data_IF_263766781790
#
_entry.id   IF_263766781790
#
_cell.length_a   1.000
_cell.length_b   1.000
_cell.length_c   1.000
_cell.angle_alpha   90.00
_cell.angle_beta   90.00
_cell.angle_gamma   90.00
#
_symmetry.space_group_name_H-M   'P 1'
#
loop_
_entity.id
_entity.type
_entity.pdbx_description
1 polymer ?
#
# COMPACT_ATOMS: atom_id res chain seq x y z
N UNK A 1 7.80 9.06 6.76
CA UNK A 1 7.90 8.58 5.66
C UNK A 1 7.81 7.12 6.17
N UNK A 2 7.18 5.89 4.93
CA UNK A 2 7.17 4.50 5.78
C UNK A 2 8.37 4.07 5.59
N UNK A 3 8.17 2.92 6.40
CA UNK A 3 9.84 1.99 6.66
C UNK A 3 9.03 1.04 6.83
N UNK A 4 9.68 -0.41 6.61
CA UNK A 4 9.53 -1.81 6.54
C UNK A 4 9.39 -2.05 8.14
N UNK A 5 10.30 -1.74 9.16
CA UNK A 5 10.02 -1.58 10.84
C UNK A 5 8.41 -1.29 10.71
N UNK A 6 8.18 0.31 10.50
CA UNK A 6 7.30 0.87 10.47
C UNK A 6 5.80 -0.08 10.01
N UNK A 7 5.87 -1.01 9.50
CA UNK A 7 5.01 -2.11 8.58
C UNK A 7 4.93 -3.21 8.79
N UNK A 8 5.80 -3.76 9.62
CA UNK A 8 6.14 -5.07 10.14
C UNK A 8 6.27 -5.99 8.76
N UNK A 9 7.25 -5.64 8.07
CA UNK A 9 7.93 -5.90 6.81
C UNK A 9 9.22 -6.19 6.53
N UNK A 10 9.43 -7.22 6.09
CA UNK A 10 11.25 -7.83 5.53
C UNK A 10 11.77 -6.54 4.73
N UNK A 11 10.88 -6.07 3.69
CA UNK A 11 11.36 -5.20 3.12
C UNK A 11 10.72 -4.41 2.45
N UNK A 12 10.53 -2.92 2.43
CA UNK A 12 10.04 -2.37 1.49
C UNK A 12 11.01 -1.13 0.58
N UNK A 13 10.45 -1.02 -0.65
CA UNK A 13 11.60 -0.54 -1.82
C UNK A 13 10.48 0.48 -2.09
N UNK A 14 10.65 1.90 -2.41
CA UNK A 14 9.72 2.78 -3.05
C UNK A 14 10.67 2.71 -3.99
N UNK A 15 9.11 3.16 -4.97
CA UNK A 15 9.20 3.41 -6.36
C UNK A 15 8.24 4.41 -6.29
N UNK A 16 9.11 5.79 -7.42
CA UNK A 16 8.56 6.93 -7.78
C UNK A 16 7.13 6.83 -8.84
N UNK A 17 6.28 7.19 -8.76
CA UNK A 17 5.19 7.37 -9.77
C UNK A 17 4.85 8.70 -9.83
N UNK A 18 4.10 8.86 -10.82
CA UNK A 18 3.89 10.14 -11.48
C UNK A 18 3.04 11.03 -10.51
N UNK A 19 2.21 10.52 -10.40
CA UNK A 19 0.63 10.97 -9.40
C UNK A 19 0.28 10.56 -7.87
N UNK A 20 1.45 9.24 -7.80
CA UNK A 20 1.43 8.88 -6.38
C UNK A 20 2.28 8.27 -5.72
N UNK A 21 2.56 7.46 -5.09
CA UNK A 21 3.98 6.89 -4.25
C UNK A 21 3.19 5.66 -4.26
N UNK A 22 4.68 4.48 -4.74
CA UNK A 22 4.61 3.17 -4.94
C UNK A 22 5.32 2.47 -3.93
N UNK A 23 5.02 1.54 -3.44
CA UNK A 23 5.80 1.23 -2.43
C UNK A 23 5.48 -0.87 -2.38
N UNK A 24 6.73 -1.36 -2.91
CA UNK A 24 6.95 -2.69 -2.71
C UNK A 24 7.40 -2.83 -1.76
N UNK A 25 6.37 -4.01 -0.89
CA UNK A 25 6.72 -4.54 0.43
C UNK A 25 6.84 -5.97 0.31
N UNK A 26 7.69 -6.90 0.90
CA UNK A 26 7.73 -8.22 1.02
C UNK A 26 7.92 -8.67 2.53
N UNK A 27 6.24 -9.55 2.84
CA UNK A 27 6.13 -10.49 4.07
C UNK A 27 6.32 -11.73 4.01
N UNK A 28 7.36 -12.72 4.48
CA UNK A 28 7.47 -13.93 4.30
C UNK A 28 7.43 -14.06 2.68
N UNK A 29 6.47 -15.07 2.22
CA UNK A 29 6.64 -15.40 0.70
C UNK A 29 5.48 -14.06 -0.11
N UNK A 30 5.06 -13.30 0.47
CA UNK A 30 3.88 -12.73 -0.58
C UNK A 30 4.63 -11.24 -0.81
N UNK A 31 4.26 -10.85 -1.89
CA UNK A 31 4.61 -9.46 -2.00
C UNK A 31 3.72 -8.52 -2.10
N UNK A 32 3.59 -7.34 -1.52
CA UNK A 32 2.41 -6.35 -1.19
C UNK A 32 2.66 -5.04 -2.23
N UNK A 33 1.64 -4.51 -2.69
CA UNK A 33 1.55 -3.02 -3.24
C UNK A 33 0.81 -1.95 -2.40
N UNK A 34 1.25 -1.10 -2.15
CA UNK A 34 0.91 0.29 -1.53
C UNK A 34 0.96 1.27 -2.36
N UNK A 35 -0.06 1.62 -2.57
CA UNK A 35 -0.05 3.31 -3.92
C UNK A 35 -0.61 4.03 -2.92
N UNK A 36 0.25 5.52 -2.45
CA UNK A 36 -0.75 6.28 -1.90
C UNK A 36 -0.58 7.78 -2.35
N UNK A 37 -1.76 8.47 -2.34
CA UNK A 37 -2.12 9.37 -2.86
C UNK A 37 -2.91 10.49 -2.13
N UNK A 38 -2.02 11.39 -2.26
CA UNK A 38 -1.60 12.86 -1.55
C UNK A 38 -2.31 14.04 -2.14
N UNK A 39 -3.86 14.75 -1.47
CA UNK A 39 -4.47 15.71 -2.07
C UNK A 39 -4.48 16.82 -1.33
N UNK A 40 -5.16 17.79 -1.25
CA UNK A 40 -5.51 19.19 -0.33
C UNK A 40 -6.52 18.67 0.51
N UNK A 41 -7.41 17.57 0.55
CA UNK A 41 -8.10 17.32 1.35
C UNK A 41 -8.30 16.10 2.13
N UNK A 42 -7.49 14.96 1.67
CA UNK A 42 -6.86 13.84 2.45
C UNK A 42 -5.83 13.44 1.69
N UNK A 43 -5.50 11.93 2.64
CA UNK A 43 -4.36 10.88 1.87
C UNK A 43 -5.15 9.73 1.88
N UNK A 44 -5.48 9.43 0.88
CA UNK A 44 -6.10 7.72 0.85
C UNK A 44 -4.96 6.47 0.12
N UNK A 45 -5.04 5.66 0.02
CA UNK A 45 -3.72 4.52 -0.34
C UNK A 45 -4.95 3.29 -0.64
N UNK A 46 -4.00 2.71 -1.25
CA UNK A 46 -4.67 1.20 -1.46
C UNK A 46 -3.42 0.12 -0.97
N UNK A 47 -3.67 -0.90 -0.42
CA UNK A 47 -2.77 -2.10 -0.02
C UNK A 47 -3.53 -3.12 -0.82
N UNK A 48 -2.70 -3.85 -1.77
CA UNK A 48 -3.13 -5.08 -2.68
C UNK A 48 -1.86 -6.22 -3.16
N UNK A 49 -2.07 -7.16 -3.27
CA UNK A 49 -1.38 -8.13 -3.40
C UNK A 49 -0.23 -7.66 -4.84
N UNK A 50 0.87 -8.20 -5.26
CA UNK A 50 1.77 -8.26 -6.42
C UNK A 50 0.49 -8.99 -7.40
N UNK A 51 0.58 -8.19 -8.69
CA UNK A 51 0.04 -8.23 -9.98
C UNK A 51 1.14 -8.47 -11.18
N UNK A 52 1.38 -9.33 -11.93
CA UNK A 52 1.82 -9.15 -13.01
C UNK A 52 1.80 -8.24 -14.02
N UNK A 53 2.64 -7.56 -14.25
CA UNK A 53 2.33 -6.09 -14.82
C UNK A 53 3.46 -5.13 -14.70
N UNK A 54 2.92 -4.18 -15.51
CA UNK A 54 4.10 -2.78 -14.51
C UNK A 54 2.95 -2.06 -14.04
N UNK A 55 3.39 -1.55 -12.69
CA UNK A 55 2.60 -1.07 -11.65
C UNK A 55 2.78 0.76 -11.72
N UNK A 56 1.82 1.04 -12.10
CA UNK A 56 1.89 2.78 -11.80
C UNK A 56 -0.10 3.24 -11.42
N UNK A 57 0.29 4.19 -10.96
CA UNK A 57 -0.90 5.19 -10.54
C UNK A 57 -2.35 4.87 -10.57
N UNK A 58 -2.58 4.00 -11.64
CA UNK A 58 -3.68 3.70 -12.51
C UNK A 58 -3.89 2.59 -12.13
N UNK A 59 -3.02 1.57 -11.97
CA UNK A 59 -3.31 0.02 -11.35
C UNK A 59 -3.97 -0.32 -10.37
N UNK A 60 -4.20 0.35 -9.23
CA UNK A 60 -5.10 -0.34 -8.49
C UNK A 60 -6.17 0.16 -8.46
N UNK A 61 -6.28 1.15 -9.10
CA UNK A 61 -7.97 1.71 -9.78
C UNK A 61 -8.92 0.56 -10.55
N UNK A 62 -8.06 -0.39 -12.02
CA UNK A 62 -8.66 -1.45 -12.38
C UNK A 62 -8.26 -2.78 -11.60
N UNK A 63 -7.54 -2.62 -10.91
CA UNK A 63 -7.51 -3.92 -10.29
C UNK A 63 -7.94 -4.05 -8.61
N UNK A 64 -9.26 -5.26 -9.16
CA UNK A 64 -10.25 -5.44 -7.59
C UNK A 64 -10.22 -5.95 -6.64
N UNK A 65 -8.58 -6.78 -6.16
CA UNK A 65 -8.40 -6.90 -4.89
C UNK A 65 -7.60 -6.15 -4.41
N UNK A 66 -7.79 -6.34 -3.13
CA UNK A 66 -6.93 -5.38 -1.86
C UNK A 66 -7.99 -4.37 -1.22
N UNK A 67 -7.56 -3.90 -0.03
CA UNK A 67 -8.34 -2.52 0.33
C UNK A 67 -8.12 -1.06 0.62
N UNK A 68 -8.72 -0.37 0.08
CA UNK A 68 -8.51 0.96 0.18
C UNK A 68 -8.50 1.49 1.75
N UNK A 69 -7.68 2.66 1.44
CA UNK A 69 -8.37 3.10 2.75
C UNK A 69 -7.56 5.02 2.76
N UNK A 70 -8.46 5.86 3.60
CA UNK A 70 -8.50 7.06 3.79
C UNK A 70 -8.52 7.52 4.94
N UNK A 71 -7.53 8.74 5.18
CA UNK A 71 -6.80 9.82 6.34
C UNK A 71 -7.18 10.99 5.92
N UNK A 72 -7.27 11.82 6.98
CA UNK A 72 -7.56 13.36 6.62
C UNK A 72 -6.01 14.07 7.79
N UNK A 73 -5.06 13.00 8.62
CA UNK A 73 -3.63 13.77 8.65
C UNK A 73 -2.46 12.78 8.35
N UNK A 74 -1.39 12.86 8.17
CA UNK A 74 -0.32 11.82 7.66
C UNK A 74 0.11 11.05 8.90
N UNK A 75 -0.16 11.35 9.89
CA UNK A 75 -0.17 10.96 11.37
C UNK A 75 -0.60 9.67 12.01
N UNK A 76 -1.92 9.59 10.90
CA UNK A 76 -2.70 8.16 11.05
C UNK A 76 -2.48 6.94 9.83
N UNK A 77 -1.41 7.76 8.84
CA UNK A 77 -1.57 6.76 7.80
C UNK A 77 -0.81 5.43 7.89
N UNK A 78 0.02 5.47 8.83
CA UNK A 78 0.92 3.92 9.11
C UNK A 78 0.02 3.49 9.58
N UNK A 79 -0.77 3.45 10.99
CA UNK A 79 -1.39 2.89 11.70
C UNK A 79 -2.74 2.22 10.81
N UNK A 80 -3.31 3.12 9.32
CA UNK A 80 -4.34 2.65 8.63
C UNK A 80 -3.87 1.54 7.57
N UNK A 81 -2.42 1.78 7.31
CA UNK A 81 -2.43 0.79 6.47
C UNK A 81 -1.52 -0.71 7.14
N UNK A 82 -0.67 -0.50 8.08
CA UNK A 82 -0.79 -1.66 8.83
C UNK A 82 -2.03 -2.62 8.89
N UNK A 83 -3.61 -1.95 9.38
CA UNK A 83 -4.88 -2.53 9.60
C UNK A 83 -5.00 -3.03 8.50
N UNK A 84 -4.82 -2.63 6.94
CA UNK A 84 -5.42 -3.40 5.90
C UNK A 84 -3.75 -4.46 5.47
N UNK A 85 -2.97 -4.06 5.85
CA UNK A 85 -2.04 -5.22 5.71
C UNK A 85 -2.52 -6.81 6.48
N UNK A 86 -2.97 -6.27 7.69
CA UNK A 86 -3.42 -7.23 9.16
C UNK A 86 -4.17 -7.90 8.40
N UNK A 87 -5.38 -6.97 7.73
CA UNK A 87 -6.83 -8.12 7.41
C UNK A 87 -6.63 -8.80 6.09
N UNK A 88 -5.57 -7.88 4.96
CA UNK A 88 -5.12 -8.94 4.18
C UNK A 88 -4.44 -10.22 4.59
N UNK A 89 -3.80 -10.34 5.20
CA UNK A 89 -2.75 -11.32 5.88
C UNK A 89 -4.28 -12.15 6.54
N UNK A 90 -4.68 -11.99 7.23
CA UNK A 90 -5.73 -12.59 7.64
C UNK A 90 -6.03 -13.49 7.15
N UNK A 91 -7.17 -13.32 5.44
CA UNK A 91 -8.01 -13.40 5.02
C UNK A 91 -7.08 -14.32 3.59
N UNK A 92 -5.71 -14.27 3.71
CA UNK A 92 -5.00 -15.10 2.79
C UNK A 92 -5.02 -14.73 1.79
N UNK A 93 -4.88 -13.26 1.43
CA UNK A 93 -4.60 -12.68 0.21
C UNK A 93 -3.26 -12.40 -0.14
N UNK A 94 -2.89 -12.36 1.20
CA UNK A 94 -1.42 -11.35 1.19
C UNK A 94 -0.43 -12.58 2.37
#
# INVERSE_FOLDING_TARGET
MLSKESLNLDKLIRMQGDRCEIYVGEKGNSTILIFIYRTNKAIYFKVMPAVPGKWDCDTPEYYPFGLYGFVKEEKLLIDKIKEKIEVLSKNEII
#
